data_IF_442098411229
#
_entry.id   IF_442098411229
#
_cell.length_a   1.000
_cell.length_b   1.000
_cell.length_c   1.000
_cell.angle_alpha   90.00
_cell.angle_beta   90.00
_cell.angle_gamma   90.00
#
_symmetry.space_group_name_H-M   'P 1'
#
loop_
_entity.id
_entity.type
_entity.pdbx_description
1 polymer ?
#
# COMPACT_ATOMS: atom_id res chain seq x y z
N UNK A 1 24.74 25.66 -43.65
CA UNK A 1 23.95 24.77 -44.24
C UNK A 1 22.76 25.74 -44.70
N UNK A 2 21.62 24.72 -45.71
CA UNK A 2 21.39 25.23 -46.94
C UNK A 2 19.91 25.57 -45.87
N UNK A 3 19.36 27.23 -46.23
CA UNK A 3 18.18 27.67 -45.01
C UNK A 3 16.93 27.03 -45.75
N UNK A 4 17.05 26.33 -46.79
CA UNK A 4 15.34 26.25 -47.38
C UNK A 4 15.18 25.00 -47.28
N UNK A 5 16.15 24.16 -46.98
CA UNK A 5 16.37 22.42 -46.94
C UNK A 5 16.01 22.33 -45.40
N UNK A 6 15.76 23.30 -44.47
CA UNK A 6 15.32 22.96 -43.38
C UNK A 6 14.62 22.75 -42.38
N UNK A 7 13.29 23.35 -43.27
CA UNK A 7 11.97 22.88 -42.75
C UNK A 7 11.57 20.93 -43.33
N UNK A 8 12.20 20.76 -44.52
CA UNK A 8 11.64 19.45 -45.17
C UNK A 8 12.59 18.61 -43.83
N UNK A 9 13.38 19.09 -43.84
CA UNK A 9 14.75 18.10 -43.39
C UNK A 9 13.96 17.58 -41.48
N UNK A 10 13.61 18.45 -40.81
CA UNK A 10 12.61 18.94 -39.63
C UNK A 10 11.65 18.15 -39.59
N UNK A 11 11.28 17.94 -40.98
CA UNK A 11 9.77 17.16 -40.63
C UNK A 11 9.55 15.76 -40.92
N UNK A 12 10.93 15.82 -41.62
CA UNK A 12 11.12 14.06 -41.73
C UNK A 12 11.82 13.25 -40.46
N UNK A 13 12.70 14.40 -39.41
CA UNK A 13 12.79 13.77 -38.59
C UNK A 13 11.76 13.68 -37.81
N UNK A 14 11.11 14.49 -37.18
CA UNK A 14 9.62 14.28 -36.57
C UNK A 14 8.78 13.30 -36.87
N UNK A 15 9.40 12.73 -38.55
CA UNK A 15 8.13 11.68 -38.57
C UNK A 15 8.84 10.54 -38.19
N UNK A 16 9.71 10.35 -38.38
CA UNK A 16 10.72 9.34 -37.88
C UNK A 16 11.11 9.14 -36.69
N UNK A 17 10.70 10.01 -35.77
CA UNK A 17 10.32 10.37 -34.20
C UNK A 17 9.35 9.97 -34.04
N UNK A 18 8.31 9.98 -34.40
CA UNK A 18 6.88 9.45 -34.32
C UNK A 18 6.39 8.45 -34.76
N UNK A 19 7.14 8.07 -35.65
CA UNK A 19 6.96 6.22 -35.89
C UNK A 19 7.32 5.54 -34.75
N UNK A 20 8.66 6.06 -34.59
CA UNK A 20 9.39 5.19 -33.53
C UNK A 20 8.97 4.85 -32.22
N UNK A 21 8.51 6.14 -31.41
CA UNK A 21 7.64 6.50 -30.49
C UNK A 21 6.05 6.51 -29.81
N UNK A 22 5.66 6.45 -31.08
CA UNK A 22 4.20 6.59 -31.45
C UNK A 22 3.39 5.50 -29.99
N UNK A 23 3.72 4.24 -29.99
CA UNK A 23 3.06 3.31 -28.72
C UNK A 23 2.84 3.96 -27.34
N UNK A 24 3.92 5.53 -26.93
CA UNK A 24 3.55 6.11 -25.60
C UNK A 24 2.63 6.81 -26.14
N UNK A 25 1.97 7.23 -26.86
CA UNK A 25 1.02 8.33 -26.85
C UNK A 25 -0.47 7.52 -27.48
N UNK A 26 -1.02 8.13 -26.23
CA UNK A 26 -2.45 7.62 -26.03
C UNK A 26 -3.06 8.83 -25.49
N UNK A 27 -4.50 9.02 -26.00
CA UNK A 27 -5.45 10.33 -25.50
C UNK A 27 -6.73 9.91 -24.80
N UNK A 28 -6.61 8.62 -24.49
CA UNK A 28 -8.07 7.95 -23.91
C UNK A 28 -8.06 8.16 -22.72
N UNK A 29 -9.18 7.36 -21.75
CA UNK A 29 -9.11 7.43 -20.62
C UNK A 29 -7.51 5.83 -19.70
N UNK A 30 -6.77 6.77 -19.33
CA UNK A 30 -5.44 6.32 -18.62
C UNK A 30 -5.80 5.14 -17.22
N UNK A 31 -6.65 5.55 -16.54
CA UNK A 31 -7.18 4.39 -15.62
C UNK A 31 -8.52 3.03 -16.08
N UNK A 32 -8.80 3.25 -17.06
CA UNK A 32 -9.19 2.38 -18.12
C UNK A 32 -8.49 0.84 -17.75
N UNK A 33 -9.19 -0.02 -17.97
CA UNK A 33 -9.15 -1.50 -18.05
C UNK A 33 -8.52 -1.94 -19.23
N UNK A 34 -9.27 -1.29 -19.93
CA UNK A 34 -8.87 -1.07 -21.38
C UNK A 34 -7.95 -0.92 -22.02
N UNK A 35 -7.08 0.58 -21.22
CA UNK A 35 -5.93 0.60 -21.39
C UNK A 35 -4.61 -0.25 -20.95
N UNK A 36 -5.11 -0.49 -19.65
CA UNK A 36 -4.14 -1.65 -19.12
C UNK A 36 -3.95 -2.96 -20.55
N UNK A 37 -4.81 -3.59 -20.35
CA UNK A 37 -4.65 -4.20 -21.86
C UNK A 37 -3.90 -4.16 -22.73
N UNK A 38 -4.01 -3.15 -23.30
CA UNK A 38 -3.75 -1.79 -24.68
C UNK A 38 -2.62 -1.94 -24.70
N UNK A 39 -1.75 -1.49 -23.28
CA UNK A 39 -0.70 -0.68 -22.88
C UNK A 39 0.36 -1.87 -22.89
N UNK A 40 -0.22 -3.51 -22.24
CA UNK A 40 0.66 -4.32 -22.16
C UNK A 40 0.48 -4.93 -23.78
N UNK A 41 -0.26 -4.75 -24.89
CA UNK A 41 0.24 -5.31 -26.01
C UNK A 41 0.41 -4.29 -26.53
N UNK A 42 0.80 -3.26 -26.64
CA UNK A 42 2.33 -1.73 -26.77
C UNK A 42 3.35 -2.15 -26.29
N UNK A 43 3.82 -3.38 -24.93
CA UNK A 43 4.90 -3.71 -24.85
C UNK A 43 5.41 -2.54 -23.40
N UNK A 44 4.38 -1.86 -23.05
CA UNK A 44 4.27 -0.45 -22.30
C UNK A 44 4.22 -1.32 -20.64
N UNK A 45 6.02 -0.79 -20.11
CA UNK A 45 5.66 -1.75 -18.71
C UNK A 45 4.45 -0.71 -17.65
N UNK A 46 4.07 -1.96 -17.02
CA UNK A 46 3.44 -1.66 -15.85
C UNK A 46 3.78 -2.31 -14.33
N UNK A 47 4.55 -1.75 -13.97
CA UNK A 47 5.20 -2.23 -12.52
C UNK A 47 4.32 -1.47 -11.25
N UNK A 48 3.36 -2.43 -11.08
CA UNK A 48 2.66 -1.97 -9.91
C UNK A 48 2.79 -2.04 -8.35
N UNK A 49 3.95 -2.22 -8.11
CA UNK A 49 4.57 -1.96 -6.41
C UNK A 49 6.18 -1.57 -6.61
N UNK A 50 6.27 -0.68 -5.71
CA UNK A 50 7.99 0.25 -5.76
C UNK A 50 8.80 -1.17 -5.59
N UNK A 51 9.07 -2.40 -5.11
CA UNK A 51 10.16 -3.53 -5.29
C UNK A 51 10.57 -3.79 -6.68
N UNK A 52 9.40 -3.62 -7.68
CA UNK A 52 9.27 -4.31 -8.68
C UNK A 52 10.12 -2.91 -9.25
N UNK A 53 8.88 -1.74 -9.60
CA UNK A 53 9.38 -0.33 -10.35
C UNK A 53 10.97 0.26 -9.82
N UNK A 54 11.80 0.02 -8.32
CA UNK A 54 12.82 0.40 -8.36
C UNK A 54 13.97 -0.75 -9.11
N UNK A 55 13.65 -1.92 -9.44
CA UNK A 55 14.63 -2.40 -10.59
C UNK A 55 14.87 -1.93 -11.47
N UNK A 56 13.98 -1.19 -12.10
CA UNK A 56 14.38 -0.62 -13.33
C UNK A 56 15.25 0.61 -13.56
N UNK A 57 15.71 0.72 -12.42
CA UNK A 57 17.41 1.39 -12.25
C UNK A 57 18.47 1.00 -12.54
N UNK A 58 18.07 -0.48 -12.15
CA UNK A 58 19.25 -1.25 -12.44
C UNK A 58 19.39 -1.97 -14.11
N UNK A 59 18.64 -1.08 -14.56
CA UNK A 59 18.47 -1.72 -16.33
C UNK A 59 19.65 -0.89 -17.21
N UNK A 60 20.09 -2.05 -18.15
CA UNK A 60 21.12 -1.47 -18.67
C UNK A 60 21.28 -0.08 -19.83
N UNK A 61 19.93 0.45 -19.83
CA UNK A 61 19.18 1.22 -20.41
C UNK A 61 19.47 2.73 -20.21
N UNK A 62 18.68 2.27 -18.43
CA UNK A 62 18.88 3.12 -17.23
C UNK A 62 20.50 3.83 -17.45
N UNK A 63 21.07 3.12 -16.59
CA UNK A 63 22.62 3.06 -16.53
C UNK A 63 23.57 3.78 -17.58
N UNK A 64 23.28 3.10 -18.82
CA UNK A 64 23.84 3.72 -19.68
C UNK A 64 23.37 5.42 -20.01
N UNK A 65 21.96 5.32 -20.08
CA UNK A 65 21.51 6.97 -20.16
C UNK A 65 22.34 7.76 -19.46
N UNK A 66 22.43 7.49 -17.65
CA UNK A 66 22.84 8.15 -16.84
C UNK A 66 24.51 8.72 -17.15
N UNK A 67 25.28 7.27 -17.53
CA UNK A 67 26.70 7.73 -17.47
C UNK A 67 26.73 8.57 -18.88
N UNK A 68 25.83 8.35 -20.05
CA UNK A 68 26.50 9.05 -21.12
C UNK A 68 26.02 10.78 -20.77
N UNK A 69 25.07 10.91 -19.89
CA UNK A 69 24.48 12.46 -19.65
C UNK A 69 25.77 12.92 -18.68
N UNK A 70 26.26 12.13 -18.49
CA UNK A 70 27.14 12.07 -16.68
C UNK A 70 26.61 12.96 -15.58
N UNK A 71 25.33 12.22 -15.51
CA UNK A 71 24.21 12.41 -14.30
C UNK A 71 24.63 11.39 -12.93
N UNK A 72 25.24 10.61 -13.33
CA UNK A 72 25.54 9.30 -12.32
C UNK A 72 26.52 8.41 -13.21
N UNK A 73 27.40 8.11 -12.76
CA UNK A 73 28.11 6.92 -12.72
C UNK A 73 27.41 5.31 -12.37
N UNK A 74 27.98 4.44 -13.06
CA UNK A 74 27.27 2.94 -12.64
C UNK A 74 27.34 2.54 -11.54
N UNK A 75 28.34 2.88 -10.67
CA UNK A 75 28.41 2.61 -9.43
C UNK A 75 27.85 3.39 -8.21
N UNK A 76 27.20 4.53 -8.90
CA UNK A 76 26.30 5.73 -8.00
C UNK A 76 24.85 4.99 -8.43
N UNK A 77 24.62 4.64 -9.53
CA UNK A 77 23.49 4.09 -9.78
C UNK A 77 23.16 3.02 -8.89
N UNK A 78 23.75 2.20 -9.16
CA UNK A 78 23.58 0.75 -8.03
C UNK A 78 23.59 1.27 -6.40
N UNK A 79 24.58 2.31 -6.14
CA UNK A 79 24.36 2.81 -4.62
C UNK A 79 23.07 3.42 -4.40
N UNK A 80 22.40 4.63 -5.41
CA UNK A 80 21.00 5.02 -5.39
C UNK A 80 20.10 3.55 -5.03
N UNK A 81 20.00 2.97 -6.09
CA UNK A 81 19.16 1.59 -5.94
C UNK A 81 18.85 0.91 -4.28
N UNK A 82 20.26 0.35 -3.84
CA UNK A 82 20.34 0.25 -2.54
C UNK A 82 19.39 1.21 -1.70
N UNK A 83 19.94 2.15 -1.40
CA UNK A 83 19.51 3.21 -0.12
C UNK A 83 18.10 3.09 -1.05
N UNK A 84 17.53 3.45 -2.14
CA UNK A 84 15.69 3.47 -2.10
C UNK A 84 14.99 1.96 -2.10
N UNK A 85 15.73 0.74 -1.94
CA UNK A 85 15.21 -0.52 -1.65
C UNK A 85 15.14 0.16 0.04
N UNK A 86 16.36 -0.09 0.60
CA UNK A 86 16.80 0.16 2.17
C UNK A 86 15.50 1.11 3.02
N UNK A 87 15.13 2.32 1.77
CA UNK A 87 14.78 3.26 2.41
C UNK A 87 13.14 2.80 2.44
N UNK A 88 12.56 2.03 1.60
CA UNK A 88 11.44 1.44 1.38
C UNK A 88 11.40 0.05 2.63
N UNK A 89 12.33 -0.38 3.00
CA UNK A 89 12.12 -1.74 3.90
C UNK A 89 11.89 -0.85 5.36
N UNK A 90 12.31 0.39 5.22
CA UNK A 90 12.60 1.38 6.96
C UNK A 90 11.21 1.88 6.94
N UNK A 91 11.05 2.22 5.63
CA UNK A 91 9.38 3.19 6.13
C UNK A 91 8.13 1.98 6.08
N UNK A 92 8.15 0.80 5.36
CA UNK A 92 6.78 0.04 5.70
C UNK A 92 7.04 -0.64 6.93
N UNK A 93 8.42 -0.86 7.36
CA UNK A 93 8.64 -1.21 8.61
C UNK A 93 8.45 -0.44 9.97
N UNK A 94 8.25 0.57 9.96
CA UNK A 94 8.08 1.57 10.68
C UNK A 94 6.25 1.85 10.82
N UNK A 95 5.96 1.84 9.55
CA UNK A 95 4.22 1.71 9.36
C UNK A 95 3.89 0.37 9.99
N UNK A 96 4.45 -0.41 10.23
CA UNK A 96 3.66 -1.63 10.55
C UNK A 96 3.85 -1.72 11.69
N UNK A 97 5.21 -1.21 12.81
CA UNK A 97 5.43 -1.05 13.67
C UNK A 97 4.03 0.17 14.75
N UNK A 98 4.17 1.05 13.84
CA UNK A 98 3.21 1.68 14.41
C UNK A 98 1.91 1.26 14.58
N UNK A 99 1.30 0.79 13.35
CA UNK A 99 -0.32 -0.04 12.69
C UNK A 99 -0.54 -1.47 13.86
N UNK A 100 1.09 -1.96 14.17
CA UNK A 100 1.24 -3.09 15.41
C UNK A 100 0.53 -2.51 16.90
N UNK A 101 1.36 -0.98 16.83
CA UNK A 101 1.07 -0.17 18.56
C UNK A 101 -0.64 -0.03 18.38
N UNK A 102 -1.26 1.01 17.51
CA UNK A 102 -2.37 1.39 17.57
C UNK A 102 -3.34 0.24 17.29
N UNK A 103 -3.35 -0.97 16.71
CA UNK A 103 -4.20 -1.90 17.26
C UNK A 103 -4.30 -2.93 18.42
N UNK A 104 -2.88 -2.92 19.07
CA UNK A 104 -2.61 -3.37 20.34
C UNK A 104 -3.26 -2.57 21.61
N UNK A 105 -3.06 -0.87 21.57
CA UNK A 105 -2.97 -0.20 22.69
C UNK A 105 -4.40 0.65 22.59
N UNK A 106 -4.99 0.69 21.14
CA UNK A 106 -5.82 1.49 21.27
C UNK A 106 -7.05 0.90 21.09
N UNK A 107 -7.28 0.02 19.74
CA UNK A 107 -8.36 -0.58 19.03
C UNK A 107 -8.96 -1.40 19.54
N UNK A 108 -8.16 -2.42 19.73
CA UNK A 108 -8.72 -3.73 20.33
C UNK A 108 -9.24 -3.47 22.00
N UNK A 109 -8.20 -2.67 22.64
CA UNK A 109 -9.00 -2.42 24.05
C UNK A 109 -10.68 -1.90 23.94
N UNK A 110 -10.44 -0.82 23.00
CA UNK A 110 -11.88 -0.34 22.41
C UNK A 110 -12.85 -1.50 22.61
N UNK A 111 -12.58 -2.43 21.41
CA UNK A 111 -13.48 -3.44 21.22
C UNK A 111 -13.51 -4.36 22.41
N UNK A 112 -12.49 -4.52 23.27
CA UNK A 112 -12.62 -5.46 24.55
C UNK A 112 -13.78 -4.75 25.53
N UNK A 113 -13.39 -3.24 25.57
CA UNK A 113 -15.02 -2.49 26.60
C UNK A 113 -16.14 -2.75 25.86
N UNK A 114 -15.92 -2.33 24.43
CA UNK A 114 -17.62 -1.82 24.14
C UNK A 114 -18.02 -3.79 23.93
N UNK A 115 -17.48 -5.11 23.97
CA UNK A 115 -17.77 -6.27 24.27
C UNK A 115 -18.19 -6.41 25.70
N UNK A 116 -17.77 -5.80 26.23
CA UNK A 116 -17.75 -6.05 27.80
C UNK A 116 -19.49 -5.44 28.39
N UNK A 117 -19.80 -4.11 27.99
CA UNK A 117 -20.96 -3.48 28.01
C UNK A 117 -22.11 -4.11 27.32
N UNK A 118 -21.93 -4.87 25.94
CA UNK A 118 -23.08 -5.51 25.56
C UNK A 118 -23.07 -6.90 25.91
N UNK A 119 -22.41 -7.60 26.55
CA UNK A 119 -22.16 -8.90 27.75
C UNK A 119 -22.79 -8.46 29.00
N UNK A 120 -23.05 -7.45 29.39
CA UNK A 120 -23.29 -6.87 30.80
C UNK A 120 -25.27 -6.81 30.95
N UNK A 121 -24.91 -5.83 29.55
CA UNK A 121 -26.65 -5.55 28.98
C UNK A 121 -27.28 -6.99 28.56
N UNK A 122 -26.80 -7.70 28.13
CA UNK A 122 -27.24 -9.27 27.79
C UNK A 122 -27.74 -9.63 29.40
N UNK A 123 -26.83 -10.01 30.32
CA UNK A 123 -26.56 -10.71 31.64
C UNK A 123 -27.80 -9.93 32.22
N UNK A 124 -28.18 -8.35 31.99
CA UNK A 124 -29.25 -7.62 33.14
C UNK A 124 -30.80 -8.53 32.54
N UNK A 125 -30.54 -8.28 30.98
CA UNK A 125 -31.93 -8.56 30.70
C UNK A 125 -32.44 -9.85 30.50
N UNK A 126 -31.30 -10.89 30.45
CA UNK A 126 -31.73 -12.42 31.57
C UNK A 126 -32.15 -12.07 33.27
N UNK A 127 -31.52 -11.51 33.71
CA UNK A 127 -31.74 -11.57 35.40
C UNK A 127 -33.01 -10.80 35.13
N UNK A 128 -33.63 -9.79 34.28
CA UNK A 128 -35.01 -9.34 33.80
C UNK A 128 -36.05 -10.42 33.56
N UNK A 129 -35.69 -11.65 33.24
CA UNK A 129 -36.53 -12.38 32.55
C UNK A 129 -37.05 -12.53 31.56
N UNK A 130 -36.17 -11.41 30.55
CA UNK A 130 -35.96 -11.39 29.05
C UNK A 130 -34.81 -12.01 28.58
N UNK A 131 -35.42 -12.37 26.95
CA UNK A 131 -34.51 -12.32 26.13
C UNK A 131 -33.74 -11.33 25.41
N UNK A 132 -32.34 -11.53 25.87
CA UNK A 132 -31.43 -10.56 25.22
C UNK A 132 -31.40 -10.31 23.70
N UNK A 133 -31.48 -10.16 22.80
CA UNK A 133 -30.90 -9.76 21.67
C UNK A 133 -28.99 -10.15 21.33
N UNK A 134 -28.54 -10.96 20.89
CA UNK A 134 -27.25 -10.84 21.51
C UNK A 134 -26.43 -10.91 19.65
N UNK A 135 -26.53 -10.65 19.04
CA UNK A 135 -26.44 -10.30 17.41
C UNK A 135 -25.43 -9.46 17.52
N UNK A 136 -25.44 -8.27 18.25
CA UNK A 136 -24.30 -7.11 18.06
C UNK A 136 -22.89 -7.54 18.67
N UNK A 137 -23.36 -8.55 20.01
CA UNK A 137 -22.48 -9.20 21.23
C UNK A 137 -21.39 -10.21 19.98
N UNK A 138 -22.13 -11.02 19.59
CA UNK A 138 -21.79 -12.25 18.66
C UNK A 138 -20.78 -11.28 17.28
N UNK A 139 -21.16 -10.41 16.82
CA UNK A 139 -20.61 -9.84 15.75
C UNK A 139 -19.32 -8.84 16.44
N UNK A 140 -19.14 -8.42 17.39
CA UNK A 140 -18.02 -7.99 18.32
C UNK A 140 -16.98 -8.93 18.57
N UNK A 141 -17.47 -10.01 19.05
CA UNK A 141 -16.74 -11.03 19.19
C UNK A 141 -16.22 -11.38 18.61
N UNK A 142 -16.44 -12.02 17.10
CA UNK A 142 -16.12 -12.45 16.04
C UNK A 142 -14.87 -11.42 15.52
N UNK A 143 -14.92 -9.93 15.28
CA UNK A 143 -14.19 -9.23 15.02
C UNK A 143 -13.27 -8.73 15.96
N UNK A 144 -13.19 -8.87 17.06
CA UNK A 144 -12.44 -8.96 17.97
C UNK A 144 -11.38 -10.30 17.75
N UNK A 145 -11.93 -11.14 17.80
CA UNK A 145 -11.39 -12.69 17.80
C UNK A 145 -10.27 -12.30 16.06
N UNK A 146 -11.04 -12.13 15.27
CA UNK A 146 -10.09 -11.65 14.00
C UNK A 146 -9.14 -10.74 14.00
N UNK A 147 -9.01 -9.48 14.53
CA UNK A 147 -8.28 -8.04 14.95
C UNK A 147 -7.11 -8.92 15.39
N UNK A 148 -7.08 -9.81 16.56
CA UNK A 148 -6.19 -10.25 17.40
C UNK A 148 -5.33 -11.20 16.43
N UNK A 149 -5.96 -12.25 15.86
CA UNK A 149 -5.52 -12.78 14.91
C UNK A 149 -4.92 -12.17 13.35
N UNK A 150 -5.03 -11.19 12.94
CA UNK A 150 -4.56 -10.40 12.05
C UNK A 150 -3.42 -9.62 13.22
N UNK A 151 -3.14 -8.86 14.20
CA UNK A 151 -2.21 -8.29 14.86
C UNK A 151 -1.12 -9.25 15.10
N UNK A 152 -1.25 -10.67 15.60
CA UNK A 152 -0.54 -11.65 15.71
C UNK A 152 0.13 -11.98 14.60
N UNK A 153 -0.92 -12.24 13.24
CA UNK A 153 0.17 -12.21 12.00
C UNK A 153 1.14 -11.08 11.38
N UNK A 154 0.50 -9.70 11.62
CA UNK A 154 1.20 -8.40 11.62
C UNK A 154 2.79 -8.67 12.55
N UNK A 155 2.50 -9.06 13.73
CA UNK A 155 3.50 -9.24 14.62
C UNK A 155 4.47 -9.99 14.12
N UNK A 156 4.59 -11.22 13.59
CA UNK A 156 5.29 -12.12 13.12
C UNK A 156 6.29 -11.58 11.88
N UNK A 157 5.19 -11.65 11.04
CA UNK A 157 5.49 -10.80 9.35
C UNK A 157 6.54 -9.42 9.52
N UNK A 158 6.98 -8.53 10.88
CA UNK A 158 7.14 -7.19 10.99
C UNK A 158 8.61 -7.84 12.17
N UNK A 159 8.74 -9.23 13.25
CA UNK A 159 9.67 -9.35 13.58
C UNK A 159 10.62 -10.90 12.59
N UNK A 160 10.52 -10.45 11.88
CA UNK A 160 11.13 -11.12 10.17
C UNK A 160 12.46 -10.29 10.89
N UNK A 161 13.86 -11.44 11.04
CA UNK A 161 15.18 -10.94 10.73
C UNK A 161 15.51 -10.81 9.59
N UNK A 162 16.54 -9.81 8.78
CA UNK A 162 16.70 -9.30 7.83
C UNK A 162 17.79 -10.85 7.66
N UNK A 163 17.07 -12.06 7.00
CA UNK A 163 17.93 -13.78 6.52
C UNK A 163 18.38 -13.60 5.13
N UNK A 164 18.80 -12.39 4.26
CA UNK A 164 19.08 -12.68 2.66
C UNK A 164 19.51 -10.54 2.61
N UNK A 165 19.22 -11.10 1.41
CA UNK A 165 19.95 -10.26 0.08
C UNK A 165 18.58 -8.75 0.29
N UNK A 166 19.56 -7.45 0.38
CA UNK A 166 18.02 -6.41 0.71
C UNK A 166 16.97 -6.73 -0.09
N UNK A 167 17.16 -6.58 -1.35
CA UNK A 167 15.78 -7.40 -2.61
C UNK A 167 15.34 -8.41 -1.87
N UNK A 168 15.68 -9.23 -0.85
CA UNK A 168 14.77 -10.62 -0.41
C UNK A 168 13.76 -10.09 0.35
N UNK A 169 14.42 -8.70 1.41
CA UNK A 169 13.75 -8.04 2.56
C UNK A 169 12.95 -6.95 2.03
N UNK A 170 13.02 -6.17 0.78
CA UNK A 170 11.73 -5.71 0.19
C UNK A 170 10.77 -6.47 -0.19
N UNK A 171 11.38 -7.62 -0.68
CA UNK A 171 10.05 -8.42 -1.15
C UNK A 171 9.35 -8.85 -0.18
N UNK A 172 9.88 -9.04 0.94
CA UNK A 172 8.69 -9.95 2.61
C UNK A 172 8.10 -8.93 2.55
N UNK A 173 8.50 -7.38 2.89
CA UNK A 173 7.59 -6.42 3.55
C UNK A 173 6.97 -6.30 2.53
N UNK A 174 6.97 -6.38 0.92
CA UNK A 174 5.65 -6.23 -0.03
C UNK A 174 4.62 -7.64 0.07
N UNK A 175 5.03 -8.73 0.36
CA UNK A 175 4.31 -9.85 0.10
C UNK A 175 4.00 -10.06 1.34
N UNK A 176 4.24 -9.79 2.66
CA UNK A 176 3.78 -10.50 4.10
C UNK A 176 3.73 -9.36 5.08
N UNK A 177 4.15 -8.69 5.09
CA UNK A 177 3.81 -6.89 6.11
C UNK A 177 2.77 -6.06 5.38
N UNK A 178 3.07 -5.93 4.33
CA UNK A 178 1.70 -5.02 3.93
C UNK A 178 0.69 -5.65 3.42
N UNK A 179 0.45 -6.66 3.42
CA UNK A 179 -0.93 -7.88 3.02
C UNK A 179 -1.68 -7.57 4.94
N UNK A 180 -0.62 -8.05 5.92
CA UNK A 180 -0.76 -8.17 7.23
C UNK A 180 -1.22 -7.05 7.98
N UNK A 181 -0.82 -6.02 7.39
CA UNK A 181 -1.39 -4.55 7.49
C UNK A 181 -2.50 -4.05 7.14
N UNK A 182 -2.81 -4.58 5.89
CA UNK A 182 -4.20 -4.76 5.43
C UNK A 182 -5.13 -5.18 6.24
N UNK A 183 -5.00 -6.24 6.44
CA UNK A 183 -5.70 -7.37 7.20
C UNK A 183 -6.01 -6.83 8.76
N UNK A 184 -5.38 -5.95 8.90
CA UNK A 184 -5.34 -5.52 10.22
C UNK A 184 -6.61 -4.11 10.20
N UNK A 185 -6.38 -3.67 9.46
CA UNK A 185 -7.25 -2.47 8.23
C UNK A 185 -8.08 -2.41 8.15
N UNK A 186 -8.38 -3.63 7.76
CA UNK A 186 -10.18 -4.37 7.28
C UNK A 186 -10.76 -4.02 8.42
N UNK A 187 -10.40 -5.09 9.27
CA UNK A 187 -11.20 -5.44 10.22
C UNK A 187 -11.10 -4.52 11.47
N UNK A 188 -10.19 -3.52 11.85
CA UNK A 188 -10.26 -2.47 12.51
C UNK A 188 -11.30 -1.32 12.10
N UNK A 189 -11.76 -1.54 10.31
CA UNK A 189 -12.52 -0.26 9.87
C UNK A 189 -13.95 -0.98 9.36
N UNK A 190 -14.31 -2.46 9.77
CA UNK A 190 -15.73 -2.75 10.32
C UNK A 190 -15.67 -3.06 11.97
N UNK A 191 -14.96 -3.02 12.70
CA UNK A 191 -14.61 -2.56 14.33
C UNK A 191 -15.49 -0.86 14.19
N UNK A 192 -14.89 -0.08 13.58
CA UNK A 192 -15.51 0.97 13.80
C UNK A 192 -16.98 1.37 13.50
N UNK A 193 -17.47 0.70 12.56
CA UNK A 193 -18.88 0.67 12.02
C UNK A 193 -20.10 0.30 13.31
N UNK A 194 -19.35 -0.42 14.32
CA UNK A 194 -20.00 -1.23 15.31
C UNK A 194 -20.08 -1.10 16.53
N UNK A 195 -18.88 -0.21 17.01
CA UNK A 195 -18.17 0.11 18.55
C UNK A 195 -19.43 1.42 18.27
N UNK A 196 -19.59 1.79 20.16
CA UNK A 196 -19.73 3.05 20.03
C UNK A 196 -18.78 3.86 19.96
N UNK A 197 -19.41 5.32 19.40
CA UNK A 197 -18.78 6.53 18.88
C UNK A 197 -17.78 6.60 20.31
N UNK A 198 -18.44 6.65 21.70
CA UNK A 198 -17.66 7.29 22.25
C UNK A 198 -16.57 6.53 23.22
N UNK A 199 -16.39 4.95 23.17
CA UNK A 199 -15.84 4.23 23.09
C UNK A 199 -14.36 4.40 21.70
N UNK A 200 -14.71 4.99 20.84
CA UNK A 200 -13.88 4.68 19.53
C UNK A 200 -12.62 5.73 19.74
N UNK A 201 -11.30 5.33 19.71
CA UNK A 201 -10.08 5.81 20.00
C UNK A 201 -9.60 6.72 19.35
N UNK A 202 -9.86 7.16 17.74
CA UNK A 202 -9.32 6.88 16.79
C UNK A 202 -10.56 8.09 16.03
N UNK A 203 -9.89 9.30 15.62
CA UNK A 203 -11.05 10.29 15.09
C UNK A 203 -11.71 9.78 13.32
N UNK A 204 -12.86 9.74 13.56
CA UNK A 204 -13.06 8.80 12.32
C UNK A 204 -12.65 9.95 10.78
N UNK A 205 -13.14 9.45 9.61
CA UNK A 205 -12.70 10.24 9.10
C UNK A 205 -13.74 11.16 8.38
N UNK A 206 -14.89 11.04 8.95
CA UNK A 206 -15.54 12.05 8.99
C UNK A 206 -15.09 13.81 9.81
N UNK A 207 -14.79 12.97 10.77
CA UNK A 207 -14.04 14.44 11.55
C UNK A 207 -12.93 14.77 10.95
N UNK A 208 -12.07 14.00 10.73
CA UNK A 208 -10.86 14.08 10.32
C UNK A 208 -11.16 15.39 9.02
N UNK A 209 -12.15 15.25 8.04
CA UNK A 209 -12.49 16.11 6.47
C UNK A 209 -13.45 17.08 6.76
N UNK A 210 -13.70 17.07 7.85
CA UNK A 210 -15.50 17.81 8.34
C UNK A 210 -15.51 18.83 9.26
N UNK A 211 -14.66 18.02 10.37
CA UNK A 211 -15.02 18.58 11.94
C UNK A 211 -14.13 19.63 12.10
N UNK A 212 -13.85 20.95 11.97
CA UNK A 212 -12.70 21.75 12.51
C UNK A 212 -12.75 22.39 13.89
#
# INVERSE_FOLDING_TARGET
>A
GDAGKLAAAVQSLVQSIYKQHKAVIFNGNNYSEEWHQEAEKRGLPNLRNTVDALGAIKEKESIALFDKYGVLNPRETESRYDIYVERYCKDINTEGRLCLGMARSSILPAAYRYQGELAQTAAAMKACGRTPDTSSLDAVTELTGQLEGAIKQLQHAVEHTASGDLLAHAKHYRDEVCPAMLKVRGVADELEQIVADDLWPLPTYREILFIR
#
